data_IF_918397539945
#
_entry.id   IF_918397539945
#
_cell.length_a   1.000
_cell.length_b   1.000
_cell.length_c   1.000
_cell.angle_alpha   90.00
_cell.angle_beta   90.00
_cell.angle_gamma   90.00
#
_symmetry.space_group_name_H-M   'P 1'
#
loop_
_entity.id
_entity.type
_entity.pdbx_description
1 polymer ?
#
# COMPACT_ATOMS: atom_id res chain seq x y z
N UNK A 1 50.27 -14.81 24.92
CA UNK A 1 48.99 -14.55 25.15
C UNK A 1 48.28 -15.92 25.75
N UNK A 2 47.71 -15.83 26.91
CA UNK A 2 47.16 -17.13 27.18
C UNK A 2 46.23 -18.28 27.18
N UNK A 3 46.53 -19.35 26.41
CA UNK A 3 45.44 -19.81 26.26
C UNK A 3 44.27 -20.10 26.40
N UNK A 4 43.87 -19.96 27.95
CA UNK A 4 42.98 -19.83 28.49
C UNK A 4 42.02 -18.56 28.58
N UNK A 5 42.95 -17.41 28.09
CA UNK A 5 42.07 -16.08 28.16
C UNK A 5 41.99 -15.91 26.88
N UNK A 6 42.15 -16.72 25.75
CA UNK A 6 42.10 -16.47 24.41
C UNK A 6 40.38 -17.11 24.48
N UNK A 7 40.48 -18.42 24.78
CA UNK A 7 39.07 -19.55 25.39
C UNK A 7 37.93 -19.03 25.63
N UNK A 8 38.57 -17.91 26.79
CA UNK A 8 37.16 -16.94 27.34
C UNK A 8 36.68 -15.90 26.53
N UNK A 9 37.83 -15.06 25.95
CA UNK A 9 37.32 -13.92 24.68
C UNK A 9 36.52 -14.96 23.47
N UNK A 10 36.92 -16.00 22.77
CA UNK A 10 36.01 -16.43 22.20
C UNK A 10 34.74 -16.86 22.68
N UNK A 11 34.74 -17.53 23.96
CA UNK A 11 33.21 -17.80 24.23
C UNK A 11 32.25 -16.31 24.29
N UNK A 12 33.02 -15.60 24.88
CA UNK A 12 32.19 -14.01 24.93
C UNK A 12 31.90 -13.92 23.84
N UNK A 13 32.78 -13.52 22.67
CA UNK A 13 32.27 -13.07 21.60
C UNK A 13 30.67 -13.67 20.84
N UNK A 14 31.06 -14.99 21.11
CA UNK A 14 30.03 -16.26 20.55
C UNK A 14 28.54 -15.32 21.55
N UNK A 15 29.24 -15.20 22.77
CA UNK A 15 27.63 -15.50 23.59
C UNK A 15 27.17 -13.71 23.08
N UNK A 16 27.69 -12.91 22.57
CA UNK A 16 27.58 -11.53 22.21
C UNK A 16 26.84 -11.29 21.16
N UNK A 17 27.51 -12.30 20.48
CA UNK A 17 26.71 -12.57 18.88
C UNK A 17 25.44 -13.15 19.11
N UNK A 18 25.68 -13.89 19.50
CA UNK A 18 24.06 -14.62 19.93
C UNK A 18 22.69 -13.61 20.13
N UNK A 19 23.48 -13.14 21.42
CA UNK A 19 22.62 -11.85 22.02
C UNK A 19 22.21 -10.88 21.13
N UNK A 20 23.10 -10.44 20.11
CA UNK A 20 22.85 -9.21 19.29
C UNK A 20 21.75 -9.86 18.34
N UNK A 21 21.67 -11.12 17.37
CA UNK A 21 21.57 -11.53 16.83
C UNK A 21 20.17 -11.71 17.49
N UNK A 22 19.69 -12.13 18.24
CA UNK A 22 18.10 -12.36 19.00
C UNK A 22 17.92 -10.76 19.30
N UNK A 23 18.32 -10.21 19.43
CA UNK A 23 17.92 -8.58 19.78
C UNK A 23 17.43 -8.31 18.56
N UNK A 24 18.42 -7.89 17.94
CA UNK A 24 18.28 -7.58 16.40
C UNK A 24 17.04 -7.72 16.03
N UNK A 25 16.81 -9.11 15.56
CA UNK A 25 15.67 -10.23 15.17
C UNK A 25 14.20 -9.35 15.75
N UNK A 26 14.54 -9.47 17.47
CA UNK A 26 13.51 -8.99 18.39
C UNK A 26 12.66 -7.71 18.12
N UNK A 27 13.90 -6.82 18.03
CA UNK A 27 13.80 -5.22 18.00
C UNK A 27 13.15 -4.54 16.56
N UNK A 28 13.75 -5.29 15.31
CA UNK A 28 13.80 -5.33 14.05
C UNK A 28 11.88 -5.88 13.69
N UNK A 29 11.68 -6.75 14.03
CA UNK A 29 10.07 -7.53 13.98
C UNK A 29 9.95 -7.43 12.94
N UNK A 30 8.58 -6.89 12.19
CA UNK A 30 7.93 -6.49 11.07
C UNK A 30 8.96 -6.04 10.27
N UNK A 31 9.68 -5.25 10.27
CA UNK A 31 10.57 -4.10 9.36
C UNK A 31 11.80 -4.95 8.90
N UNK A 32 11.75 -5.97 9.55
CA UNK A 32 12.57 -7.20 8.95
C UNK A 32 12.18 -8.22 7.73
N UNK A 33 10.67 -7.94 7.86
CA UNK A 33 9.78 -9.39 7.16
C UNK A 33 9.29 -7.91 6.03
N UNK A 34 9.08 -6.95 5.81
CA UNK A 34 8.06 -6.33 5.33
C UNK A 34 8.26 -4.98 5.19
N UNK A 35 8.29 -4.34 3.86
CA UNK A 35 8.22 -2.93 3.76
C UNK A 35 6.95 -2.40 3.05
N UNK A 36 6.70 -1.28 3.46
CA UNK A 36 5.21 -0.51 3.73
C UNK A 36 5.65 0.45 2.38
N UNK A 37 5.23 0.48 1.04
CA UNK A 37 5.36 0.74 -0.18
C UNK A 37 3.97 1.89 0.04
N UNK A 38 3.77 3.06 -0.63
CA UNK A 38 3.31 4.07 -1.33
C UNK A 38 3.14 4.41 -2.55
N UNK A 39 2.17 4.90 -3.42
CA UNK A 39 2.42 5.14 -4.52
C UNK A 39 2.09 6.74 -4.61
N UNK A 40 3.20 7.35 -5.32
CA UNK A 40 2.81 8.79 -5.39
C UNK A 40 0.72 8.73 -5.69
N UNK A 41 0.23 9.62 -5.62
CA UNK A 41 -0.82 10.36 -5.80
C UNK A 41 -1.17 11.53 -7.07
N UNK A 42 -1.96 11.41 -7.74
CA UNK A 42 -2.09 12.36 -8.95
C UNK A 42 -2.63 13.79 -8.20
N UNK A 43 -2.34 15.21 -8.51
CA UNK A 43 -2.88 15.90 -8.42
C UNK A 43 -4.41 15.69 -8.70
N UNK A 44 -4.98 16.75 -8.06
CA UNK A 44 -6.48 16.71 -7.82
C UNK A 44 -6.98 17.52 -9.14
N UNK A 45 -7.37 17.50 -10.51
CA UNK A 45 -7.63 17.71 -11.60
C UNK A 45 -9.16 18.35 -11.72
N UNK A 46 -9.97 17.60 -12.18
CA UNK A 46 -11.50 17.14 -12.26
C UNK A 46 -12.29 16.88 -11.45
N UNK A 47 -13.74 16.93 -11.01
CA UNK A 47 -14.56 15.81 -10.61
C UNK A 47 -15.11 15.06 -11.66
N UNK A 48 -15.25 13.35 -11.56
CA UNK A 48 -15.73 12.71 -12.34
C UNK A 48 -17.21 12.40 -12.47
N UNK A 49 -17.83 13.76 -11.77
CA UNK A 49 -19.19 13.76 -11.89
C UNK A 49 -20.02 13.16 -10.47
N UNK A 50 -21.49 13.13 -10.60
CA UNK A 50 -21.73 12.65 -9.16
C UNK A 50 -21.99 11.25 -9.35
N UNK A 51 -21.61 10.42 -8.07
CA UNK A 51 -21.60 9.24 -7.80
C UNK A 51 -22.71 8.65 -7.16
N UNK A 52 -23.67 8.08 -8.09
CA UNK A 52 -25.18 7.80 -8.10
C UNK A 52 -25.09 6.08 -8.37
N UNK A 53 -26.35 5.77 -8.20
CA UNK A 53 -27.04 4.39 -7.81
C UNK A 53 -26.57 3.61 -9.17
N UNK A 54 -26.78 4.33 -10.00
CA UNK A 54 -26.82 4.01 -11.87
C UNK A 54 -25.19 4.30 -12.30
N UNK A 55 -23.99 4.83 -11.16
CA UNK A 55 -22.73 5.28 -11.61
C UNK A 55 -21.93 3.83 -11.02
N UNK A 56 -20.73 3.41 -11.89
CA UNK A 56 -19.74 2.49 -11.43
C UNK A 56 -18.70 3.48 -12.30
N UNK A 57 -17.83 3.41 -11.22
CA UNK A 57 -16.47 3.71 -11.83
C UNK A 57 -15.41 2.45 -11.37
N UNK A 58 -15.04 2.11 -12.68
CA UNK A 58 -13.60 1.31 -12.54
C UNK A 58 -12.26 2.01 -13.21
N UNK A 59 -11.16 1.26 -12.52
CA UNK A 59 -9.97 1.68 -12.73
C UNK A 59 -8.82 0.19 -12.59
N UNK A 60 -7.71 0.24 -13.14
CA UNK A 60 -6.81 -0.71 -13.23
C UNK A 60 -5.63 0.12 -11.87
N UNK A 61 -5.64 -0.25 -11.16
CA UNK A 61 -4.34 -0.34 -10.12
C UNK A 61 -3.18 -0.97 -9.64
N UNK A 62 -1.89 -0.50 -9.52
CA UNK A 62 -0.96 -1.60 -9.34
C UNK A 62 -0.46 -1.48 -8.01
N UNK A 63 -0.35 -2.90 -7.59
CA UNK A 63 0.10 -2.72 -6.01
C UNK A 63 1.32 -3.57 -5.85
N UNK A 64 2.30 -2.83 -5.80
CA UNK A 64 3.47 -3.07 -5.71
C UNK A 64 3.85 -4.00 -4.29
N UNK A 65 4.61 -5.49 -4.60
CA UNK A 65 4.85 -6.49 -3.36
C UNK A 65 3.51 -6.87 -3.45
N UNK A 66 2.08 -7.18 -3.82
CA UNK A 66 0.99 -8.20 -4.07
C UNK A 66 -0.07 -8.12 -2.84
N UNK A 67 0.66 -6.54 -2.02
CA UNK A 67 0.10 -7.18 -0.84
C UNK A 67 -0.71 -5.70 -0.01
N UNK A 68 -1.97 -5.45 -0.79
CA UNK A 68 -2.80 -4.46 -0.53
C UNK A 68 -3.18 -4.03 0.92
N UNK A 69 -2.46 -3.04 1.21
CA UNK A 69 -3.11 -2.15 2.88
C UNK A 69 -4.10 -1.68 3.08
N UNK A 70 -4.34 -0.44 2.27
CA UNK A 70 -5.21 0.51 2.23
C UNK A 70 -5.15 1.27 0.85
N UNK A 71 -6.12 2.14 0.53
CA UNK A 71 -6.26 3.00 -0.37
C UNK A 71 -6.85 4.74 0.25
N UNK A 72 -5.89 5.77 -0.50
CA UNK A 72 -6.34 7.37 0.10
C UNK A 72 -7.07 7.72 -1.37
N UNK A 73 -7.95 8.06 -1.14
CA UNK A 73 -8.99 9.14 -2.39
C UNK A 73 -9.03 10.21 -2.77
N UNK A 74 -9.05 11.06 -3.00
CA UNK A 74 -9.75 12.47 -3.10
C UNK A 74 -10.89 12.65 -3.90
N UNK A 75 -12.12 13.02 -2.41
CA UNK A 75 -13.14 13.23 -2.90
C UNK A 75 -14.30 14.43 -2.72
N UNK A 76 -15.27 14.77 -3.17
CA UNK A 76 -15.81 16.04 -2.85
C UNK A 76 -17.29 15.96 -2.36
N UNK A 77 -17.82 16.42 -1.61
CA UNK A 77 -19.59 16.53 -1.56
C UNK A 77 -20.04 17.34 -1.76
N UNK A 78 -19.37 18.43 -2.77
CA UNK A 78 -20.09 20.06 -3.41
C UNK A 78 -20.73 20.47 -2.33
N UNK A 79 -20.00 20.40 -0.77
CA UNK A 79 -20.25 21.27 0.12
C UNK A 79 -22.01 21.16 0.78
N UNK A 80 -22.32 20.03 0.73
CA UNK A 80 -23.82 19.65 0.92
C UNK A 80 -23.21 18.28 1.85
N UNK A 81 -24.01 18.27 3.13
CA UNK A 81 -24.07 17.04 3.47
C UNK A 81 -25.03 15.77 3.17
N UNK A 82 -24.23 15.19 2.46
CA UNK A 82 -24.82 13.56 1.68
C UNK A 82 -25.29 12.60 2.73
N UNK A 83 -25.93 11.97 2.33
CA UNK A 83 -25.98 10.38 3.05
C UNK A 83 -25.81 9.40 2.12
N UNK A 84 -25.62 8.31 3.14
CA UNK A 84 -25.40 6.85 2.20
C UNK A 84 -24.47 5.98 2.36
N UNK A 85 -23.91 5.17 1.43
CA UNK A 85 -22.75 4.47 1.50
C UNK A 85 -21.87 4.88 0.06
N UNK A 86 -20.35 4.37 0.21
CA UNK A 86 -19.44 5.17 -1.06
C UNK A 86 -18.95 3.18 -0.93
N UNK A 87 -19.25 2.20 -1.85
CA UNK A 87 -18.69 1.34 -1.82
C UNK A 87 -17.50 0.74 -2.60
N UNK A 88 -16.50 0.41 -2.13
CA UNK A 88 -14.91 -0.02 -2.48
C UNK A 88 -14.65 -1.43 -2.60
N UNK A 89 -14.74 -2.08 -4.15
CA UNK A 89 -14.42 -3.36 -4.39
C UNK A 89 -12.95 -3.70 -5.19
N UNK A 90 -11.89 -3.91 -4.53
CA UNK A 90 -10.82 -4.25 -5.44
C UNK A 90 -11.28 -6.02 -5.83
N UNK A 91 -11.10 -6.15 -7.37
CA UNK A 91 -11.04 -7.34 -8.17
C UNK A 91 -9.83 -7.68 -8.82
N UNK A 92 -9.94 -9.19 -9.44
CA UNK A 92 -9.10 -9.95 -9.90
C UNK A 92 -9.58 -10.35 -10.72
N UNK A 93 -9.97 -10.13 -12.00
CA UNK A 93 -10.54 -10.65 -12.89
C UNK A 93 -11.95 -9.96 -12.46
N UNK A 94 -12.95 -11.15 -12.37
CA UNK A 94 -14.03 -10.89 -11.94
C UNK A 94 -14.41 -11.35 -10.06
N UNK A 95 -13.13 -12.07 -10.23
CA UNK A 95 -13.13 -11.84 -8.85
C UNK A 95 -13.27 -10.67 -7.80
N UNK A 96 -13.84 -11.00 -6.23
CA UNK A 96 -13.66 -9.70 -6.00
C UNK A 96 -12.95 -9.97 -4.89
N UNK A 97 -11.76 -9.71 -4.74
CA UNK A 97 -10.73 -10.20 -3.68
C UNK A 97 -11.08 -9.14 -2.46
N UNK A 98 -11.79 -8.18 -2.04
CA UNK A 98 -11.38 -7.11 -0.87
C UNK A 98 -13.42 -6.29 -0.95
N UNK A 99 -13.70 -6.20 -0.47
CA UNK A 99 -14.67 -5.16 0.05
C UNK A 99 -14.51 -4.36 0.95
N UNK A 100 -15.14 -2.62 0.57
CA UNK A 100 -15.03 -1.98 1.89
C UNK A 100 -16.05 -0.53 1.80
N UNK A 101 -16.64 -0.47 2.75
CA UNK A 101 -17.78 0.40 3.10
C UNK A 101 -17.30 1.74 3.52
N UNK A 102 -17.45 3.08 2.40
CA UNK A 102 -16.88 4.26 3.12
C UNK A 102 -18.74 4.98 3.69
N UNK A 103 -18.70 5.40 4.90
CA UNK A 103 -20.24 6.29 4.84
C UNK A 103 -19.35 7.74 4.45
N UNK A 104 -20.82 8.28 3.20
CA UNK A 104 -20.58 9.47 2.57
C UNK A 104 -20.84 10.47 3.91
N UNK A 105 -21.70 10.34 4.94
CA UNK A 105 -21.65 11.41 5.75
C UNK A 105 -20.73 11.60 6.80
N UNK A 106 -19.81 10.98 6.97
CA UNK A 106 -18.39 11.24 6.89
C UNK A 106 -17.45 11.89 6.43
N UNK A 107 -17.68 12.29 4.88
CA UNK A 107 -16.16 12.42 3.99
C UNK A 107 -16.30 13.98 4.54
N UNK A 108 -15.59 14.85 4.46
CA UNK A 108 -15.40 15.68 4.14
C UNK A 108 -15.21 16.42 2.38
N UNK A 109 -15.48 17.91 2.42
CA UNK A 109 -15.30 18.41 0.79
C UNK A 109 -14.02 18.29 0.47
N UNK A 110 -13.90 18.16 -0.76
CA UNK A 110 -12.66 18.57 -1.17
C UNK A 110 -11.13 17.88 -0.67
N UNK A 111 -11.27 16.21 0.11
CA UNK A 111 -10.34 16.35 1.17
C UNK A 111 -10.29 14.75 0.62
N UNK A 112 -8.90 14.11 0.97
CA UNK A 112 -8.39 12.92 1.71
C UNK A 112 -9.38 12.04 2.19
N UNK A 113 -9.72 10.96 2.06
CA UNK A 113 -10.44 10.23 2.63
C UNK A 113 -9.40 8.42 2.42
N UNK A 114 -9.17 7.94 3.71
CA UNK A 114 -8.33 6.50 3.71
C UNK A 114 -9.33 5.00 3.78
N UNK A 115 -9.18 4.15 3.28
CA UNK A 115 -9.89 2.64 3.22
C UNK A 115 -8.66 2.36 3.49
N UNK A 116 -8.63 1.40 4.65
CA UNK A 116 -7.79 0.19 5.36
C UNK A 116 -8.39 -0.80 5.09
N UNK A 117 -7.64 -2.02 4.50
CA UNK A 117 -7.84 -3.17 4.16
C UNK A 117 -7.33 -4.26 5.63
N UNK A 118 -8.40 -4.82 6.27
CA UNK A 118 -8.14 -6.19 7.23
C UNK A 118 -9.10 -6.82 7.44
N UNK A 119 -8.16 -7.89 6.82
CA UNK A 119 -7.03 -8.51 6.51
C UNK A 119 -6.70 -7.83 5.46
N UNK A 120 -5.46 -7.72 5.05
CA UNK A 120 -4.14 -7.45 4.51
C UNK A 120 -5.09 -8.18 3.11
N UNK A 121 -4.95 -7.62 1.58
CA UNK A 121 -5.60 -8.30 0.75
C UNK A 121 -4.38 -8.65 -0.73
N UNK A 122 -4.09 -9.81 -0.85
CA UNK A 122 -3.60 -10.54 -1.58
C UNK A 122 -3.81 -10.24 -2.86
N UNK A 123 -2.57 -9.85 -3.44
CA UNK A 123 -2.89 -9.39 -5.17
C UNK A 123 -2.12 -10.06 -6.18
N UNK A 124 -2.43 -11.34 -6.61
CA UNK A 124 -1.25 -12.57 -7.31
C UNK A 124 -0.69 -12.01 -8.16
N UNK A 125 -1.23 -10.97 -9.14
CA UNK A 125 -0.81 -10.28 -10.57
C UNK A 125 -0.05 -9.11 -10.47
N UNK A 126 0.21 -8.27 -8.92
CA UNK A 126 0.52 -6.61 -8.97
C UNK A 126 -0.69 -5.99 -9.11
N UNK A 127 -1.58 -6.80 -9.74
CA UNK A 127 -2.50 -5.48 -10.69
C UNK A 127 -3.90 -6.17 -10.10
N UNK A 128 -4.57 -4.82 -9.92
CA UNK A 128 -6.34 -5.30 -9.68
C UNK A 128 -7.05 -4.32 -10.12
N UNK A 129 -8.52 -3.91 -10.38
CA UNK A 129 -9.02 -3.63 -10.87
C UNK A 129 -10.08 -2.87 -9.49
N UNK A 130 -10.05 -1.52 -9.21
CA UNK A 130 -10.79 -0.93 -8.63
C UNK A 130 -11.84 -0.27 -8.91
N UNK A 131 -13.51 -1.23 -8.30
CA UNK A 131 -14.50 -0.50 -8.56
C UNK A 131 -15.15 0.04 -7.61
N UNK A 132 -15.81 1.32 -7.37
CA UNK A 132 -16.60 2.33 -7.01
C UNK A 132 -17.89 2.40 -7.23
N UNK A 133 -18.41 2.32 -6.36
CA UNK A 133 -20.13 2.30 -6.78
C UNK A 133 -20.76 3.13 -5.85
N UNK A 134 -21.97 3.80 -5.43
CA UNK A 134 -22.74 4.30 -4.28
C UNK A 134 -24.44 4.09 -4.27
N UNK A 135 -25.02 2.82 -4.28
CA UNK A 135 -25.76 1.94 -4.46
C UNK A 135 -27.37 2.78 -3.96
N UNK A 136 -27.16 3.75 -2.93
CA UNK A 136 -28.27 4.38 -2.11
C UNK A 136 -28.37 5.63 -2.36
N UNK A 137 -27.16 6.42 -3.52
CA UNK A 137 -27.01 7.56 -3.64
C UNK A 137 -27.65 8.00 -5.02
N UNK A 138 -28.37 9.58 -4.55
CA UNK A 138 -29.51 9.98 -6.15
C UNK A 138 -28.51 11.42 -6.36
N UNK A 139 -29.09 12.30 -7.51
CA UNK A 139 -28.63 13.26 -7.74
C UNK A 139 -29.12 14.12 -6.78
N UNK A 140 -28.28 15.44 -6.82
CA UNK A 140 -28.51 16.01 -5.72
C UNK A 140 -27.90 15.68 -4.05
N UNK A 141 -28.00 14.59 -3.62
CA UNK A 141 -27.53 13.65 -2.58
C UNK A 141 -26.23 12.80 -2.84
N UNK A 142 -25.42 12.95 -3.36
CA UNK A 142 -23.96 12.11 -3.80
C UNK A 142 -22.70 13.03 -3.63
N UNK A 143 -21.77 12.06 -3.30
CA UNK A 143 -20.17 12.32 -3.91
C UNK A 143 -19.94 12.27 -4.93
N UNK A 144 -18.41 13.15 -4.85
CA UNK A 144 -17.27 12.75 -6.71
C UNK A 144 -16.12 12.45 -6.08
N UNK A 145 -15.70 11.64 -7.02
CA UNK A 145 -14.11 11.69 -6.79
C UNK A 145 -13.08 12.37 -7.97
N UNK A 146 -11.85 12.82 -7.63
CA UNK A 146 -11.21 13.28 -8.69
C UNK A 146 -9.98 12.44 -9.17
N UNK A 147 -10.44 13.31 -10.62
CA UNK A 147 -9.98 12.17 -12.02
C UNK A 147 -8.09 13.73 -12.19
N UNK A 148 -6.90 13.76 -12.47
CA UNK A 148 -6.13 14.16 -13.07
C UNK A 148 -4.85 13.21 -13.94
N UNK A 149 -4.56 14.07 -14.36
CA UNK A 149 -2.85 13.10 -15.37
C UNK A 149 -1.46 13.93 -14.60
N UNK A 150 -1.92 14.53 -13.37
CA UNK A 150 -0.59 15.36 -13.76
C UNK A 150 -0.09 15.21 -12.13
N UNK A 151 1.41 14.97 -11.96
CA UNK A 151 2.05 14.95 -10.33
C UNK A 151 2.55 16.32 -9.86
N UNK A 152 2.15 16.29 -8.75
CA UNK A 152 3.07 17.88 -8.13
C UNK A 152 4.49 17.40 -7.74
N UNK A 153 5.12 17.94 -8.09
CA UNK A 153 6.33 18.09 -7.67
C UNK A 153 6.98 19.18 -6.84
N UNK A 154 7.59 19.30 -5.82
CA UNK A 154 8.40 20.08 -5.43
C UNK A 154 8.22 21.66 -5.92
N UNK A 155 8.73 21.37 -7.38
CA UNK A 155 9.21 22.82 -8.01
C UNK A 155 8.00 22.89 -9.27
N UNK A 156 7.39 21.74 -9.88
CA UNK A 156 6.28 22.06 -11.00
C UNK A 156 5.20 20.82 -10.52
N UNK A 157 4.43 21.36 -11.73
CA UNK A 157 3.28 20.19 -12.02
C UNK A 157 3.83 19.35 -13.11
N UNK A 158 4.05 17.83 -13.19
CA UNK A 158 4.12 17.36 -14.18
C UNK A 158 3.18 16.41 -14.67
N UNK A 159 3.18 16.74 -15.82
CA UNK A 159 2.19 15.93 -17.09
C UNK A 159 2.42 14.18 -16.80
N UNK A 160 2.08 13.09 -16.47
CA UNK A 160 1.82 11.86 -16.26
C UNK A 160 1.17 11.32 -17.75
N UNK A 161 1.67 10.25 -18.13
CA UNK A 161 1.25 9.96 -19.83
C UNK A 161 1.14 8.45 -19.33
N UNK A 162 -0.54 8.81 -19.05
CA UNK A 162 -1.65 7.76 -18.73
C UNK A 162 -1.56 6.13 -19.91
N UNK A 163 -1.30 5.23 -19.72
CA UNK A 163 -1.89 4.13 -20.87
C UNK A 163 -3.60 4.09 -20.28
N UNK A 164 -4.42 3.53 -21.58
CA UNK A 164 -5.31 3.45 -21.53
C UNK A 164 -5.86 2.28 -20.14
N UNK A 165 -5.67 1.71 -19.77
CA UNK A 165 -5.30 0.67 -18.76
C UNK A 165 -5.53 1.96 -17.57
N UNK A 166 -4.61 2.99 -17.19
CA UNK A 166 -4.83 3.62 -16.45
C UNK A 166 -5.74 4.57 -15.90
N UNK A 167 -6.60 4.85 -16.84
CA UNK A 167 -7.51 5.67 -17.18
C UNK A 167 -8.60 5.39 -15.91
N UNK A 168 -9.34 6.19 -15.33
CA UNK A 168 -10.68 5.84 -15.04
C UNK A 168 -11.71 5.88 -15.77
N UNK A 169 -12.54 5.17 -15.83
CA UNK A 169 -13.84 4.83 -16.49
C UNK A 169 -15.36 4.76 -15.37
N UNK A 170 -16.01 5.65 -16.08
CA UNK A 170 -17.27 5.72 -15.45
C UNK A 170 -18.47 5.02 -16.43
N UNK A 171 -19.18 4.03 -15.79
CA UNK A 171 -19.78 3.36 -16.56
C UNK A 171 -19.65 2.67 -18.20
N UNK A 172 -18.06 2.18 -18.10
CA UNK A 172 -17.48 1.96 -19.21
C UNK A 172 -16.85 3.11 -20.25
N UNK A 173 -17.38 4.14 -19.60
CA UNK A 173 -16.38 5.86 -20.52
C UNK A 173 -15.23 6.10 -20.13
N UNK A 174 -14.17 6.13 -20.47
CA UNK A 174 -12.85 6.65 -20.15
C UNK A 174 -13.11 7.62 -19.97
N UNK A 175 -12.41 8.66 -18.95
CA UNK A 175 -12.28 9.82 -18.65
C UNK A 175 -11.22 10.56 -18.95
N UNK A 176 -10.89 11.79 -19.34
CA UNK A 176 -9.27 12.74 -19.02
C UNK A 176 -8.74 12.88 -17.84
N UNK A 177 -8.18 11.32 -17.51
CA UNK A 177 -7.54 11.23 -16.34
C UNK A 177 -7.55 9.78 -15.45
N UNK A 178 -7.01 9.72 -14.47
CA UNK A 178 -6.91 8.38 -13.57
C UNK A 178 -7.35 8.88 -12.19
N UNK A 179 -7.71 7.93 -11.57
CA UNK A 179 -8.45 8.39 -10.05
C UNK A 179 -7.30 9.03 -9.66
N UNK A 180 -7.11 9.82 -8.48
CA UNK A 180 -6.68 10.69 -7.43
C UNK A 180 -6.33 9.64 -6.31
N UNK A 181 -5.77 8.54 -6.29
CA UNK A 181 -5.29 7.21 -5.74
C UNK A 181 -4.51 6.93 -5.39
N UNK A 182 -3.90 7.02 -3.82
CA UNK A 182 -2.81 6.35 -3.47
C UNK A 182 -2.94 4.96 -3.30
N UNK A 183 -2.19 4.28 -3.51
CA UNK A 183 -1.92 2.55 -3.26
C UNK A 183 -1.33 2.94 -2.19
N UNK A 184 -1.62 2.20 -0.89
CA UNK A 184 -0.82 1.64 0.07
C UNK A 184 -0.78 0.08 0.55
N UNK A 185 0.54 -0.16 -0.22
CA UNK A 185 0.90 -2.13 -0.43
C UNK A 185 2.17 -2.30 0.59
N UNK A 186 2.59 -3.52 0.98
CA UNK A 186 3.50 -4.10 1.47
C UNK A 186 4.38 -5.45 0.57
N UNK A 187 5.60 -4.89 0.82
CA UNK A 187 6.46 -5.71 -0.18
C UNK A 187 7.03 -6.41 1.25
N UNK A 188 7.56 -7.91 0.40
CA UNK A 188 8.36 -9.20 1.44
C UNK A 188 9.49 -8.59 0.90
N UNK A 189 10.61 -8.46 2.24
CA UNK A 189 12.05 -8.11 1.95
C UNK A 189 12.11 -10.03 2.35
N UNK A 190 13.31 -9.57 1.04
CA UNK A 190 14.16 -11.31 1.54
C UNK A 190 15.14 -11.47 2.34
N UNK A 191 15.43 -10.16 3.00
CA UNK A 191 16.35 -10.37 4.00
C UNK A 191 15.53 -11.04 5.32
N UNK A 192 14.50 -10.73 5.65
CA UNK A 192 13.55 -11.48 6.74
C UNK A 192 13.89 -12.47 6.56
N UNK A 193 13.41 -13.07 5.50
CA UNK A 193 13.05 -14.83 5.29
C UNK A 193 14.69 -15.49 4.97
N UNK A 194 15.11 -15.00 4.84
CA UNK A 194 16.98 -15.30 5.21
C UNK A 194 17.73 -14.82 6.53
N UNK A 195 17.11 -14.54 7.43
CA UNK A 195 17.89 -13.84 8.18
C UNK A 195 18.34 -14.91 9.28
N UNK A 196 17.61 -15.93 9.31
CA UNK A 196 18.44 -16.56 10.65
C UNK A 196 19.63 -17.81 9.54
N UNK A 197 19.52 -18.05 8.61
CA UNK A 197 20.87 -18.56 7.68
C UNK A 197 21.79 -17.48 7.47
N UNK A 198 21.40 -16.14 7.68
CA UNK A 198 22.61 -15.03 7.61
C UNK A 198 23.29 -15.54 9.02
N UNK A 199 22.43 -15.34 10.06
CA UNK A 199 22.98 -15.08 11.86
C UNK A 199 23.88 -16.52 11.93
N UNK A 200 22.96 -17.54 11.29
CA UNK A 200 24.03 -18.72 11.39
C UNK A 200 25.47 -18.64 10.85
N UNK A 201 25.45 -18.35 9.10
CA UNK A 201 26.39 -18.64 8.70
C UNK A 201 27.62 -17.55 9.48
N UNK A 202 27.24 -16.56 9.90
CA UNK A 202 27.88 -14.60 10.64
C UNK A 202 28.54 -15.85 12.07
N UNK A 203 27.48 -16.91 12.47
CA UNK A 203 27.89 -17.45 13.79
C UNK A 203 29.24 -18.51 13.76
N UNK A 204 28.87 -19.27 12.45
CA UNK A 204 29.89 -19.98 12.23
C UNK A 204 31.77 -19.48 11.64
N UNK A 205 31.64 -18.12 10.77
CA UNK A 205 32.74 -17.70 10.60
C UNK A 205 32.79 -16.72 11.96
N UNK A 206 32.46 -16.50 13.03
CA UNK A 206 32.86 -16.15 14.08
C UNK A 206 33.39 -17.34 14.66
N UNK A 207 32.88 -18.42 14.91
CA UNK A 207 33.43 -19.79 15.30
C UNK A 207 34.46 -20.29 15.17
N UNK A 208 34.55 -20.21 13.50
CA UNK A 208 35.98 -20.45 12.74
C UNK A 208 37.19 -19.84 12.77
N UNK A 209 36.88 -18.35 13.17
CA UNK A 209 37.87 -17.28 13.50
C UNK A 209 38.45 -17.76 14.79
N UNK A 210 37.32 -17.94 15.93
CA UNK A 210 38.37 -18.18 17.33
C UNK A 210 39.05 -19.97 17.30
N UNK A 211 38.82 -20.61 16.35
CA UNK A 211 39.63 -21.99 16.13
C UNK A 211 41.10 -21.35 15.65
N UNK A 212 40.80 -20.56 14.62
CA UNK A 212 42.00 -20.36 13.96
C UNK A 212 43.11 -19.42 14.87
N UNK A 213 42.76 -18.58 15.89
CA UNK A 213 43.24 -18.06 16.80
C UNK A 213 43.94 -18.85 18.34
#
# INVERSE_FOLDING_TARGET
>A
MNIKSLKKGCCIALAVYIVLALAFYWIGGDQLHYRDVETDMLSAGAPIGEITKDTVITQQIEVEGGQLTGLTLIGATYARQNTGTLKVEVLDGETVLAEQSVDIAAMADSSEFDIAFDPIVSIPSDKAELKIAAPESVEGNAVTLYVGNSMSTARNQVEVNLSDEEHAYMNGVMQDGALCVQVHSRENLWFGAYYWYIALAGLLAVALYCMYL
#
